data_IF_868836400532
#
_entry.id   IF_868836400532
#
_cell.length_a   1.000
_cell.length_b   1.000
_cell.length_c   1.000
_cell.angle_alpha   90.00
_cell.angle_beta   90.00
_cell.angle_gamma   90.00
#
_symmetry.space_group_name_H-M   'P 1'
#
loop_
_entity.id
_entity.type
_entity.pdbx_description
1 polymer ?
#
# COMPACT_ATOMS: atom_id res chain seq x y z
N UNK A 1 2.68 -12.18 -5.11
CA UNK A 1 1.74 -10.57 -4.20
C UNK A 1 3.07 -9.75 -4.55
N UNK A 2 2.96 -9.26 -5.40
CA UNK A 2 4.21 -7.99 -6.17
C UNK A 2 4.65 -7.44 -5.11
N UNK A 3 5.81 -7.46 -5.22
CA UNK A 3 7.01 -6.46 -4.11
C UNK A 3 6.58 -5.09 -4.19
N UNK A 4 6.03 -4.77 -5.46
CA UNK A 4 5.38 -3.24 -5.50
C UNK A 4 4.16 -2.30 -4.94
N UNK A 5 3.65 -3.35 -4.67
CA UNK A 5 2.32 -2.67 -4.04
C UNK A 5 2.42 -2.80 -2.45
N UNK A 6 3.32 -3.30 -2.10
CA UNK A 6 3.71 -3.19 -0.50
C UNK A 6 4.57 -1.41 -0.32
N UNK A 7 5.62 -1.87 -1.58
CA UNK A 7 6.03 -0.18 -1.76
C UNK A 7 5.63 0.81 -1.95
N UNK A 8 4.50 1.13 -2.63
CA UNK A 8 3.81 2.31 -2.82
C UNK A 8 2.50 2.46 -1.81
N UNK A 9 1.75 1.39 -1.17
CA UNK A 9 1.35 1.42 0.15
C UNK A 9 2.70 2.23 0.97
N UNK A 10 2.98 1.66 1.63
CA UNK A 10 3.89 2.28 2.51
C UNK A 10 4.47 3.56 1.74
N UNK A 11 4.60 3.89 1.08
CA UNK A 11 4.95 5.52 0.68
C UNK A 11 4.01 6.48 1.23
N UNK A 12 2.61 6.36 0.95
CA UNK A 12 1.61 6.67 1.41
C UNK A 12 1.27 7.13 2.83
N UNK A 13 1.42 5.93 3.44
CA UNK A 13 1.55 6.45 5.01
C UNK A 13 2.66 7.11 5.43
N UNK A 14 3.46 7.36 5.14
CA UNK A 14 4.98 8.34 5.38
C UNK A 14 4.50 9.73 5.00
N UNK A 15 4.06 10.21 3.43
CA UNK A 15 2.93 11.04 3.37
C UNK A 15 1.83 11.60 3.75
N UNK A 16 0.80 10.79 4.34
CA UNK A 16 0.13 11.03 5.22
C UNK A 16 0.66 11.13 6.49
N UNK A 17 1.35 10.85 7.18
CA UNK A 17 2.55 11.41 8.56
C UNK A 17 2.98 12.41 8.50
N UNK A 18 3.28 13.04 7.29
CA UNK A 18 4.11 14.40 7.17
C UNK A 18 2.96 15.53 6.94
N UNK A 19 2.02 14.90 6.24
CA UNK A 19 0.45 15.92 5.77
C UNK A 19 -0.07 16.10 7.76
N UNK A 20 -0.18 14.96 7.95
CA UNK A 20 -0.76 15.12 9.72
C UNK A 20 0.12 15.89 10.66
N UNK A 21 1.66 15.60 10.47
CA UNK A 21 2.59 15.92 11.77
C UNK A 21 2.81 17.98 11.71
N UNK A 22 2.48 18.22 10.02
CA UNK A 22 2.76 19.68 9.99
C UNK A 22 1.20 20.11 9.73
N UNK A 23 0.12 19.57 10.35
CA UNK A 23 -0.72 19.64 10.61
C UNK A 23 -1.55 20.50 9.17
N UNK A 24 -1.01 20.36 7.98
CA UNK A 24 -1.80 20.85 6.66
C UNK A 24 -3.09 20.87 6.36
N UNK A 25 -3.48 19.92 6.96
CA UNK A 25 -4.99 18.95 6.88
C UNK A 25 -5.01 18.34 8.14
N UNK A 26 -6.84 18.39 8.68
CA UNK A 26 -7.26 18.13 10.19
C UNK A 26 -7.62 16.47 9.39
N UNK A 27 -6.67 15.77 9.50
CA UNK A 27 -6.91 14.35 9.10
C UNK A 27 -6.38 13.40 10.24
N UNK A 28 -7.09 12.47 10.69
CA UNK A 28 -6.78 11.60 11.22
C UNK A 28 -5.16 10.67 11.38
N UNK A 29 -5.03 10.24 13.10
CA UNK A 29 -3.72 9.95 12.93
C UNK A 29 -3.12 8.78 11.88
N UNK A 30 -1.62 8.79 11.50
CA UNK A 30 -1.46 7.88 10.97
C UNK A 30 -1.07 6.44 11.93
N UNK A 31 -0.81 6.53 13.24
CA UNK A 31 -0.07 5.86 13.74
C UNK A 31 -0.60 3.91 14.20
N UNK A 32 -1.93 4.05 13.71
CA UNK A 32 -1.75 2.57 14.00
C UNK A 32 -2.14 1.92 12.53
N UNK A 33 -1.71 2.68 11.33
CA UNK A 33 -0.98 1.73 10.06
C UNK A 33 0.22 2.05 10.02
N UNK A 34 1.33 2.88 11.10
CA UNK A 34 2.62 3.14 10.90
C UNK A 34 3.11 1.52 11.68
N UNK A 35 2.36 1.53 13.07
CA UNK A 35 2.91 0.41 13.57
C UNK A 35 2.26 -0.89 12.84
N UNK A 36 1.41 -0.93 12.19
CA UNK A 36 0.97 -2.47 11.53
C UNK A 36 1.83 -2.21 10.03
N UNK A 37 2.68 -0.81 9.88
CA UNK A 37 3.70 -1.35 8.41
C UNK A 37 5.24 -1.79 9.33
N UNK A 38 5.40 -0.94 10.26
CA UNK A 38 6.49 -1.64 10.85
C UNK A 38 6.47 -2.77 11.24
N UNK A 39 5.02 -3.56 11.45
CA UNK A 39 5.06 -4.99 12.08
C UNK A 39 5.27 -5.67 10.65
N UNK A 40 5.06 -5.93 9.62
CA UNK A 40 5.07 -6.18 8.13
C UNK A 40 6.25 -6.01 7.90
N UNK A 41 6.69 -4.68 7.84
CA UNK A 41 8.69 -4.49 7.30
C UNK A 41 9.44 -5.64 8.10
N UNK A 42 9.36 -5.56 10.16
CA UNK A 42 10.00 -6.34 10.72
C UNK A 42 10.28 -8.05 9.91
N UNK A 43 8.93 -8.75 9.37
CA UNK A 43 8.74 -9.87 8.91
C UNK A 43 9.62 -9.65 7.43
N UNK A 44 8.92 -8.45 6.69
CA UNK A 44 10.02 -8.52 5.27
C UNK A 44 11.37 -8.39 5.52
N UNK A 45 12.11 -8.15 6.58
CA UNK A 45 13.73 -7.67 7.18
C UNK A 45 14.01 -9.13 7.31
N UNK A 46 13.49 -9.83 7.77
CA UNK A 46 14.00 -11.38 8.25
C UNK A 46 14.06 -12.52 7.01
N UNK A 47 12.87 -12.14 6.64
CA UNK A 47 12.70 -12.92 4.91
C UNK A 47 14.18 -12.64 3.91
N UNK A 48 14.10 -10.88 3.81
CA UNK A 48 15.09 -10.85 3.16
C UNK A 48 16.37 -11.26 3.20
N UNK A 49 17.08 -11.19 4.39
CA UNK A 49 18.53 -11.72 5.00
C UNK A 49 18.48 -12.91 4.77
N UNK A 50 17.12 -13.94 5.03
CA UNK A 50 17.36 -15.19 4.96
C UNK A 50 17.50 -15.30 3.26
N UNK A 51 16.91 -14.58 2.53
CA UNK A 51 17.06 -15.11 1.11
C UNK A 51 18.29 -14.48 0.39
N UNK A 52 18.82 -13.66 0.81
CA UNK A 52 20.22 -12.75 -0.26
C UNK A 52 21.01 -12.90 0.60
N UNK A 53 21.20 -13.51 2.46
CA UNK A 53 22.45 -13.43 3.04
C UNK A 53 22.77 -12.18 2.52
N UNK A 54 22.79 -11.32 2.60
CA UNK A 54 23.66 -9.57 2.50
C UNK A 54 23.18 -8.99 3.34
N UNK A 55 24.12 -9.04 4.54
CA UNK A 55 23.78 -7.97 5.64
C UNK A 55 24.06 -6.56 5.20
N UNK A 56 24.41 -6.30 4.22
CA UNK A 56 24.33 -4.59 3.77
C UNK A 56 23.31 -3.81 2.95
N UNK A 57 22.88 -4.70 2.34
CA UNK A 57 21.24 -4.83 1.70
C UNK A 57 20.15 -4.78 2.99
N UNK A 58 20.58 -5.68 4.04
CA UNK A 58 19.71 -5.92 5.19
C UNK A 58 19.72 -4.41 5.74
N UNK A 59 20.64 -3.83 6.30
CA UNK A 59 21.18 -2.62 6.90
C UNK A 59 20.38 -1.62 6.06
N UNK A 60 20.93 -1.50 4.83
CA UNK A 60 19.92 -0.61 4.21
C UNK A 60 18.84 -0.14 4.07
N UNK A 61 17.68 -1.47 4.31
CA UNK A 61 16.49 -1.78 4.22
C UNK A 61 16.17 -1.55 5.71
N UNK A 62 16.63 -1.52 6.90
CA UNK A 62 16.49 -0.88 8.31
C UNK A 62 16.42 0.16 8.25
N UNK A 63 17.25 0.57 7.84
CA UNK A 63 17.72 2.90 7.67
C UNK A 63 16.74 3.61 7.30
N UNK A 64 15.97 2.87 5.81
CA UNK A 64 14.78 3.28 5.33
C UNK A 64 14.11 2.97 5.86
N UNK A 65 13.22 1.41 6.62
CA UNK A 65 12.38 1.42 7.14
C UNK A 65 12.38 2.60 8.77
N UNK A 66 13.54 3.14 9.34
CA UNK A 66 13.42 3.61 10.18
C UNK A 66 13.11 5.27 10.41
N UNK A 67 14.01 5.96 9.05
CA UNK A 67 13.67 7.21 8.54
C UNK A 67 12.01 7.27 8.09
N UNK A 68 11.48 6.36 7.85
CA UNK A 68 10.51 6.17 6.92
C UNK A 68 8.56 5.62 8.16
N UNK A 69 9.45 5.02 8.75
CA UNK A 69 8.21 4.17 9.81
C UNK A 69 8.38 4.66 10.81
N UNK A 70 9.52 4.17 11.92
CA UNK A 70 9.90 4.10 13.19
C UNK A 70 9.83 5.63 14.07
N UNK A 71 10.90 6.64 12.98
CA UNK A 71 10.92 7.74 13.35
C UNK A 71 9.46 8.36 13.53
N UNK A 72 8.72 8.61 12.36
CA UNK A 72 7.64 9.04 12.30
C UNK A 72 6.74 8.44 13.39
N UNK A 73 6.40 7.19 13.39
CA UNK A 73 5.54 6.82 14.93
C UNK A 73 6.17 7.11 15.90
N UNK A 74 7.22 7.21 16.35
CA UNK A 74 8.26 7.77 17.54
C UNK A 74 7.54 9.61 17.86
N UNK A 75 7.72 9.79 16.68
CA UNK A 75 7.04 11.70 16.63
C UNK A 75 5.65 11.80 17.29
N UNK A 76 5.09 10.57 16.33
CA UNK A 76 3.64 10.98 16.82
C UNK A 76 2.75 10.70 18.02
N UNK A 77 3.69 9.68 18.52
CA UNK A 77 2.99 8.47 19.54
C UNK A 77 2.35 8.80 21.07
N UNK A 78 2.43 10.11 21.10
CA UNK A 78 2.38 11.12 22.12
C UNK A 78 0.68 12.11 21.88
N UNK A 79 0.10 11.56 20.37
CA UNK A 79 -1.01 12.25 20.09
C UNK A 79 -2.29 11.29 20.20
N UNK A 80 -3.44 11.98 20.91
CA UNK A 80 -5.04 11.29 21.08
C UNK A 80 -5.35 10.24 20.25
N UNK A 81 -5.05 9.30 20.31
CA UNK A 81 -5.60 8.23 19.30
C UNK A 81 -7.43 7.94 19.42
N UNK A 82 -7.51 8.05 18.46
CA UNK A 82 -9.00 7.84 18.30
C UNK A 82 -9.58 6.23 17.33
N UNK A 83 -10.75 5.89 17.29
CA UNK A 83 -11.34 4.74 16.57
C UNK A 83 -11.29 5.38 15.28
N UNK A 84 -11.83 6.60 15.17
CA UNK A 84 -11.39 7.35 13.33
C UNK A 84 -10.17 7.05 13.08
N UNK A 85 -9.38 6.73 13.46
CA UNK A 85 -7.43 6.93 13.13
C UNK A 85 -7.67 5.17 12.51
N UNK A 86 -8.33 4.50 12.58
CA UNK A 86 -8.40 3.31 12.25
C UNK A 86 -8.95 3.41 11.17
N UNK A 87 -10.77 3.98 10.83
CA UNK A 87 -11.51 4.08 10.12
C UNK A 87 -11.01 4.90 8.97
N UNK A 88 -10.33 5.62 8.58
CA UNK A 88 -9.75 6.57 7.96
C UNK A 88 -8.57 6.08 7.44
N UNK A 89 -7.87 5.16 7.94
CA UNK A 89 -6.87 4.40 7.59
C UNK A 89 -7.15 3.27 6.31
N UNK A 90 -8.06 2.70 7.03
CA UNK A 90 -9.01 1.87 6.45
C UNK A 90 -9.72 2.29 4.86
N UNK A 91 -10.36 3.18 5.14
CA UNK A 91 -10.90 4.29 3.78
C UNK A 91 -9.73 4.62 2.81
N UNK A 92 -8.67 4.47 3.37
CA UNK A 92 -7.54 5.19 2.51
C UNK A 92 -6.67 4.12 2.05
N UNK A 93 -6.76 2.76 2.63
CA UNK A 93 -6.23 1.70 2.15
C UNK A 93 -7.00 0.82 1.28
N UNK A 94 -8.64 1.12 1.00
CA UNK A 94 -9.55 0.80 0.50
C UNK A 94 -9.79 1.33 -0.78
N UNK A 95 -9.19 2.71 -0.58
CA UNK A 95 -9.07 3.89 -1.71
C UNK A 95 -7.72 3.51 -2.34
N UNK A 96 -6.59 3.55 -1.73
CA UNK A 96 -5.60 3.14 -2.75
C UNK A 96 -5.41 1.18 -3.52
N UNK A 97 -6.25 0.13 -2.83
CA UNK A 97 -6.65 -0.56 -3.06
C UNK A 97 -7.14 -0.62 -4.69
N UNK A 98 -8.40 0.09 -4.76
CA UNK A 98 -9.21 0.66 -5.86
C UNK A 98 -8.37 1.27 -7.05
N UNK A 99 -7.17 2.65 -6.51
CA UNK A 99 -6.61 3.46 -6.77
C UNK A 99 -5.91 2.20 -7.93
N UNK A 100 -5.08 1.32 -7.47
CA UNK A 100 -4.15 0.17 -7.61
C UNK A 100 -4.66 -0.57 -8.67
N UNK A 101 -5.94 -1.17 -8.39
CA UNK A 101 -6.43 -1.89 -9.03
C UNK A 101 -6.88 -1.50 -10.79
N UNK A 102 -7.56 0.17 -11.11
CA UNK A 102 -7.84 0.95 -11.78
C UNK A 102 -6.63 1.36 -12.38
N UNK A 103 -4.95 1.50 -11.55
CA UNK A 103 -3.77 1.91 -13.01
C UNK A 103 -3.38 0.39 -13.23
N UNK A 104 -3.26 -0.38 -12.68
CA UNK A 104 -2.72 -1.60 -13.42
C UNK A 104 -3.96 -2.30 -14.25
N UNK A 105 -5.02 -2.42 -14.51
CA UNK A 105 -6.26 -2.56 -15.25
C UNK A 105 -6.17 -1.08 -16.66
N UNK A 106 -5.66 -0.39 -16.86
CA UNK A 106 -5.37 0.52 -17.51
C UNK A 106 -3.96 0.30 -17.99
N UNK A 107 -2.78 -0.02 -17.29
CA UNK A 107 -2.36 -0.43 -18.04
C UNK A 107 -1.96 -1.66 -18.32
N UNK A 108 -2.85 -2.39 -17.90
CA UNK A 108 -3.26 -4.11 -18.81
C UNK A 108 -4.19 -3.51 -20.32
N UNK A 109 -4.65 -2.47 -20.59
CA UNK A 109 -5.75 -1.79 -21.23
C UNK A 109 -4.95 -1.17 -22.53
N UNK A 110 -4.00 -0.61 -21.89
CA UNK A 110 -3.26 0.29 -23.08
C UNK A 110 -2.01 -0.94 -23.32
N UNK A 111 -1.63 -1.74 -22.78
CA UNK A 111 -0.85 -2.52 -23.05
C UNK A 111 -0.98 -3.84 -23.91
N UNK A 112 -2.36 -3.80 -24.19
CA UNK A 112 -3.19 -5.02 -25.34
C UNK A 112 -3.18 -6.10 -24.56
N UNK A 113 -3.06 -6.24 -23.64
CA UNK A 113 -3.29 -7.91 -22.89
C UNK A 113 -4.28 -8.07 -22.75
N UNK A 114 -5.75 -7.48 -22.99
CA UNK A 114 -6.77 -8.09 -22.69
C UNK A 114 -7.46 -8.96 -23.46
N UNK A 115 -6.84 -8.72 -25.12
CA UNK A 115 -7.17 -9.51 -26.13
C UNK A 115 -6.79 -10.98 -26.24
N UNK A 116 -5.70 -10.86 -25.43
CA UNK A 116 -4.84 -12.92 -25.08
C UNK A 116 -5.57 -13.83 -24.53
N UNK A 117 -6.56 -13.30 -23.47
CA UNK A 117 -6.74 -14.36 -22.55
C UNK A 117 -8.32 -14.92 -23.18
N UNK A 118 -8.76 -15.81 -23.60
CA UNK A 118 -9.84 -16.35 -24.50
C UNK A 118 -11.18 -16.65 -23.92
N UNK A 119 -10.31 -16.75 -22.13
CA UNK A 119 -11.74 -17.02 -21.04
C UNK A 119 -12.28 -15.82 -20.93
N UNK A 120 -12.01 -14.43 -21.05
CA UNK A 120 -12.67 -13.57 -21.13
C UNK A 120 -13.31 -12.47 -22.17
N UNK A 121 -12.97 -13.21 -23.28
CA UNK A 121 -13.72 -12.65 -24.45
C UNK A 121 -15.11 -13.37 -24.43
N UNK A 122 -15.28 -14.75 -24.11
CA UNK A 122 -16.03 -15.62 -23.88
C UNK A 122 -16.96 -15.11 -22.65
N UNK A 123 -16.48 -14.65 -21.59
CA UNK A 123 -17.66 -14.62 -20.49
C UNK A 123 -18.19 -12.32 -20.95
N UNK A 124 -17.41 -12.17 -21.20
CA UNK A 124 -18.04 -10.95 -21.47
C UNK A 124 -19.00 -10.77 -23.37
N UNK A 125 -18.46 -11.56 -24.03
CA UNK A 125 -19.98 -11.79 -25.21
C UNK A 125 -21.14 -12.77 -24.23
N UNK A 126 -21.00 -13.87 -23.59
CA UNK A 126 -21.89 -14.47 -22.68
C UNK A 126 -22.33 -13.16 -22.06
N UNK A 127 -22.02 -11.67 -21.34
CA UNK A 127 -23.22 -11.03 -20.45
C UNK A 127 -23.25 -9.83 -21.54
N UNK A 128 -22.63 -9.53 -22.77
CA UNK A 128 -23.31 -8.53 -23.84
C UNK A 128 -24.60 -9.12 -24.01
N UNK A 129 -24.48 -10.71 -24.37
CA UNK A 129 -25.60 -11.51 -24.85
C UNK A 129 -26.99 -11.05 -23.77
N UNK A 130 -26.39 -11.63 -22.99
CA UNK A 130 -27.56 -11.45 -21.61
C UNK A 130 -28.22 -9.80 -21.71
N UNK A 131 -27.54 -8.81 -21.68
CA UNK A 131 -27.85 -7.47 -21.30
C UNK A 131 -28.27 -6.98 -22.61
N UNK A 132 -28.81 -7.93 -24.21
CA UNK A 132 -29.10 -7.17 -25.39
C UNK A 132 -30.37 -8.43 -25.76
N UNK A 133 -31.77 -8.36 -25.32
CA UNK A 133 -32.95 -8.82 -25.80
C UNK A 133 -33.19 -10.47 -25.46
#
# INVERSE_FOLDING_TARGET
>A
MDFELGCVFSHWIFLWTIVYYFNILPLPSPYYFLILAIIYNVFHGFYLLYKTKNISHNLIYWGIITVTKIIPAYVIRNNKKSINDIYFGCLLFIAYLLYYYNYCNVDKILNGNYFKNPSYGKLMKEIFTFFKL
#
